data_IF_496382395458
#
_entry.id   IF_496382395458
#
_cell.length_a   1.000
_cell.length_b   1.000
_cell.length_c   1.000
_cell.angle_alpha   90.00
_cell.angle_beta   90.00
_cell.angle_gamma   90.00
#
_symmetry.space_group_name_H-M   'P 1'
#
loop_
_entity.id
_entity.type
_entity.pdbx_description
1 polymer ?
#
# COMPACT_ATOMS: atom_id res chain seq x y z
N UNK A 1 -14.33 4.02 34.30
CA UNK A 1 -14.01 3.16 33.61
C UNK A 1 -13.73 3.10 32.61
N UNK A 2 -15.15 3.22 31.42
CA UNK A 2 -15.46 3.27 30.79
C UNK A 2 -15.02 3.76 29.38
N UNK A 3 -14.53 5.10 30.05
CA UNK A 3 -14.24 6.44 29.12
C UNK A 3 -12.34 6.31 28.85
N UNK A 4 -11.55 5.58 29.86
CA UNK A 4 -10.39 5.58 29.68
C UNK A 4 -9.61 4.17 29.16
N UNK A 5 -10.62 3.27 28.47
CA UNK A 5 -11.08 1.99 27.66
C UNK A 5 -11.18 2.84 26.40
N UNK A 6 -12.07 3.36 26.35
CA UNK A 6 -12.39 4.39 24.96
C UNK A 6 -11.75 5.12 24.82
N UNK A 7 -11.00 5.92 25.52
CA UNK A 7 -9.54 6.88 24.91
C UNK A 7 -8.58 6.00 24.39
N UNK A 8 -8.27 4.97 25.01
CA UNK A 8 -7.12 4.06 24.78
C UNK A 8 -7.91 3.43 23.18
N UNK A 9 -9.04 3.26 22.73
CA UNK A 9 -9.23 2.44 22.05
C UNK A 9 -9.50 3.93 20.42
N UNK A 10 -9.64 4.86 20.62
CA UNK A 10 -9.70 6.01 20.18
C UNK A 10 -7.83 6.02 19.29
N UNK A 11 -7.49 6.20 20.33
CA UNK A 11 -5.91 6.41 20.11
C UNK A 11 -5.35 5.72 18.99
N UNK A 12 -5.44 3.96 19.17
CA UNK A 12 -5.12 3.44 18.41
C UNK A 12 -5.74 3.08 17.19
N UNK A 13 -7.29 2.85 17.42
CA UNK A 13 -8.16 2.94 16.09
C UNK A 13 -7.59 4.04 14.96
N UNK A 14 -7.64 4.98 14.97
CA UNK A 14 -7.05 5.94 14.06
C UNK A 14 -5.47 5.29 13.07
N UNK A 15 -4.79 5.25 13.67
CA UNK A 15 -3.37 4.50 13.35
C UNK A 15 -3.76 3.56 12.85
N UNK A 16 -4.12 2.15 13.37
CA UNK A 16 -4.79 1.01 12.74
C UNK A 16 -5.43 0.98 11.42
N UNK A 17 -6.25 2.42 11.01
CA UNK A 17 -7.87 1.64 10.42
C UNK A 17 -7.35 1.85 8.91
N UNK A 18 -6.13 2.26 8.82
CA UNK A 18 -5.60 1.70 7.23
C UNK A 18 -5.51 0.51 6.76
N UNK A 19 -4.63 -0.03 7.86
CA UNK A 19 -4.26 -1.36 7.56
C UNK A 19 -5.89 -2.64 7.68
N UNK A 20 -6.70 -2.06 9.10
CA UNK A 20 -8.01 -2.84 8.97
C UNK A 20 -8.89 -2.38 7.62
N UNK A 21 -8.94 -1.37 7.21
CA UNK A 21 -9.80 -1.47 6.62
C UNK A 21 -9.24 -1.75 4.76
N UNK A 22 -8.01 -2.04 4.83
CA UNK A 22 -7.07 -3.12 3.77
C UNK A 22 -7.48 -4.25 3.88
N UNK A 23 -7.36 -4.65 5.38
CA UNK A 23 -7.59 -6.22 5.32
C UNK A 23 -9.35 -6.74 5.25
N UNK A 24 -9.77 -5.67 5.36
CA UNK A 24 -11.56 -6.11 5.31
C UNK A 24 -11.98 -5.93 3.42
N UNK A 25 -11.38 -5.33 3.17
CA UNK A 25 -11.23 -5.14 1.89
C UNK A 25 -11.33 -6.44 0.66
N UNK A 26 -9.57 -7.05 1.47
CA UNK A 26 -9.15 -7.89 0.63
C UNK A 26 -9.61 -9.50 1.07
N UNK A 27 -10.02 -9.26 2.37
CA UNK A 27 -11.06 -10.45 2.78
C UNK A 27 -12.19 -11.01 1.61
N UNK A 28 -12.48 -12.10 0.69
CA UNK A 28 -13.38 -12.17 0.03
C UNK A 28 -14.84 -11.84 0.36
N UNK A 29 -14.95 -11.92 1.77
CA UNK A 29 -16.78 -12.20 2.30
C UNK A 29 -16.73 -10.89 2.83
N UNK A 30 -16.50 -9.68 2.51
CA UNK A 30 -16.09 -8.27 2.65
C UNK A 30 -16.00 -7.46 1.70
N UNK A 31 -16.99 -6.44 1.58
CA UNK A 31 -16.91 -5.51 -0.12
C UNK A 31 -16.15 -4.09 0.47
N UNK A 32 -16.04 -3.36 -0.28
CA UNK A 32 -15.87 -1.84 -0.15
C UNK A 32 -17.04 -1.25 1.22
N UNK A 33 -18.06 -1.72 0.19
CA UNK A 33 -19.37 -0.69 1.04
C UNK A 33 -19.53 -1.26 2.41
N UNK A 34 -19.03 -2.47 2.54
CA UNK A 34 -18.87 -2.32 4.17
C UNK A 34 -17.85 -1.10 4.81
N UNK A 35 -17.02 -1.15 4.46
CA UNK A 35 -15.55 0.03 4.77
C UNK A 35 -16.75 0.94 4.78
N UNK A 36 -17.41 1.10 3.69
CA UNK A 36 -17.58 3.06 3.20
C UNK A 36 -19.22 2.74 4.20
N UNK A 37 -20.05 1.79 4.35
CA UNK A 37 -20.89 2.63 5.34
C UNK A 37 -20.16 2.45 7.22
N UNK A 38 -19.15 1.87 7.56
CA UNK A 38 -18.45 2.09 8.70
C UNK A 38 -17.99 3.37 8.72
N UNK A 39 -17.12 4.15 7.71
CA UNK A 39 -16.56 4.94 7.85
C UNK A 39 -17.74 6.40 7.92
N UNK A 40 -18.84 5.90 7.43
CA UNK A 40 -19.77 7.28 7.24
C UNK A 40 -20.59 7.13 8.36
N UNK A 41 -21.00 6.39 9.24
CA UNK A 41 -21.34 6.36 10.10
C UNK A 41 -20.56 6.93 11.05
N UNK A 42 -18.90 6.84 11.25
CA UNK A 42 -18.46 6.95 12.12
C UNK A 42 -17.79 8.73 12.03
N UNK A 43 -17.43 8.93 10.65
CA UNK A 43 -16.66 10.38 10.28
C UNK A 43 -17.91 11.37 9.35
N UNK A 44 -18.64 10.86 8.57
CA UNK A 44 -19.76 11.73 8.60
C UNK A 44 -19.60 12.27 7.47
N UNK A 45 -19.36 13.36 6.74
CA UNK A 45 -18.64 14.20 5.87
C UNK A 45 -17.70 13.81 5.03
N UNK A 46 -16.59 13.56 6.06
CA UNK A 46 -15.09 13.23 5.78
C UNK A 46 -15.14 11.62 5.14
N UNK A 47 -16.50 10.32 5.37
CA UNK A 47 -16.12 9.26 5.03
C UNK A 47 -15.37 9.15 3.64
N UNK A 48 -15.95 9.77 2.39
CA UNK A 48 -15.57 9.55 1.11
C UNK A 48 -14.26 9.88 1.23
N UNK A 49 -13.57 10.73 1.72
CA UNK A 49 -11.96 10.93 1.49
C UNK A 49 -11.40 9.74 2.09
N UNK A 50 -11.44 9.20 3.19
CA UNK A 50 -11.05 8.30 3.93
C UNK A 50 -10.93 6.61 2.66
N UNK A 51 -12.33 6.51 2.71
CA UNK A 51 -12.36 5.43 1.59
C UNK A 51 -11.62 5.71 0.44
N UNK A 52 -11.31 6.85 -0.58
CA UNK A 52 -10.75 7.02 -1.49
C UNK A 52 -9.37 7.31 -1.21
N UNK A 53 -8.53 7.42 0.14
CA UNK A 53 -7.43 7.13 0.22
C UNK A 53 -7.12 5.60 0.47
N UNK A 54 -7.96 4.95 1.22
CA UNK A 54 -7.59 3.31 1.52
C UNK A 54 -7.20 2.55 -0.14
N UNK A 55 -8.42 3.52 -1.03
CA UNK A 55 -8.12 2.80 -2.36
C UNK A 55 -7.40 2.89 -3.09
N UNK A 56 -6.51 4.38 -2.97
CA UNK A 56 -5.68 4.73 -3.99
C UNK A 56 -4.75 3.64 -3.36
N UNK A 57 -4.32 3.84 -1.83
CA UNK A 57 -3.29 2.84 -1.33
C UNK A 57 -3.27 1.55 -1.61
N UNK A 58 -4.58 0.89 -1.76
CA UNK A 58 -4.81 -0.70 -2.20
C UNK A 58 -4.11 -0.81 -3.94
N UNK A 59 -4.50 0.13 -4.24
CA UNK A 59 -4.49 0.36 -5.72
C UNK A 59 -2.71 0.33 -6.15
N UNK A 60 -2.04 1.22 -5.61
CA UNK A 60 -0.82 1.46 -5.91
C UNK A 60 0.38 -0.06 -5.22
N UNK A 61 -0.57 -0.28 -4.14
CA UNK A 61 0.61 -1.84 -3.90
C UNK A 61 0.16 -3.01 -4.39
N UNK A 62 -0.97 -3.12 -5.19
CA UNK A 62 -1.19 -4.46 -6.22
C UNK A 62 -0.74 -4.10 -7.11
N UNK A 63 -0.46 -2.65 -7.89
CA UNK A 63 0.46 -2.11 -8.93
C UNK A 63 1.73 -2.66 -8.78
N UNK A 64 2.29 -2.34 -8.01
CA UNK A 64 3.46 -2.70 -7.51
C UNK A 64 3.88 -4.15 -7.26
N UNK A 65 2.96 -4.60 -6.86
CA UNK A 65 3.13 -6.46 -6.80
C UNK A 65 3.09 -6.73 -8.35
N UNK A 66 1.99 -6.58 -9.34
CA UNK A 66 2.08 -6.37 -10.42
C UNK A 66 3.38 -6.55 -11.43
N UNK A 67 3.94 -5.62 -10.45
CA UNK A 67 5.00 -4.88 -11.65
C UNK A 67 6.64 -5.70 -11.31
N UNK A 68 6.46 -5.71 -9.96
CA UNK A 68 7.64 -6.70 -9.43
C UNK A 68 7.34 -8.27 -9.90
N UNK A 69 6.22 -9.10 -10.01
CA UNK A 69 6.20 -10.13 -10.55
C UNK A 69 6.35 -10.49 -11.93
N UNK A 70 5.97 -9.25 -12.89
CA UNK A 70 6.44 -9.59 -14.62
C UNK A 70 8.37 -9.49 -14.13
N UNK A 71 8.78 -8.57 -13.63
CA UNK A 71 10.24 -8.22 -13.13
C UNK A 71 10.92 -9.88 -12.86
N UNK A 72 10.16 -10.47 -12.10
CA UNK A 72 11.12 -11.84 -11.59
C UNK A 72 10.86 -13.17 -12.41
N UNK A 73 9.52 -12.94 -13.45
CA UNK A 73 9.38 -13.73 -14.10
C UNK A 73 9.94 -13.61 -15.81
N UNK A 74 10.63 -12.16 -16.36
CA UNK A 74 11.59 -12.41 -16.96
C UNK A 74 12.65 -12.80 -16.94
N UNK A 75 13.27 -12.81 -15.49
CA UNK A 75 14.68 -13.18 -15.50
C UNK A 75 14.52 -14.90 -15.31
N UNK A 76 13.65 -15.64 -14.90
CA UNK A 76 13.66 -16.86 -15.00
C UNK A 76 13.47 -17.50 -16.55
N UNK A 77 13.11 -16.89 -17.74
CA UNK A 77 13.44 -16.88 -19.12
C UNK A 77 14.43 -16.43 -19.51
N UNK A 78 15.70 -16.51 -18.93
CA UNK A 78 17.37 -16.59 -19.16
C UNK A 78 17.81 -18.16 -18.98
N UNK A 79 17.18 -18.70 -18.54
CA UNK A 79 18.25 -19.74 -17.77
C UNK A 79 17.30 -21.30 -18.02
N UNK A 80 17.64 -21.92 -19.34
CA UNK A 80 17.28 -23.35 -20.22
C UNK A 80 17.98 -22.78 -21.13
N UNK A 81 19.41 -23.81 -21.14
CA UNK A 81 20.03 -24.51 -21.36
C UNK A 81 20.21 -24.42 -23.52
N UNK A 82 21.07 -24.11 -24.06
CA UNK A 82 22.30 -24.64 -24.90
C UNK A 82 21.62 -24.71 -26.58
N UNK A 83 22.07 -23.93 -27.29
CA UNK A 83 22.75 -24.78 -28.61
C UNK A 83 24.26 -23.79 -28.75
N UNK A 84 25.42 -24.68 -28.89
CA UNK A 84 26.97 -24.33 -29.50
C UNK A 84 26.08 -23.97 -31.06
N UNK A 85 26.82 -22.78 -31.47
CA UNK A 85 27.55 -22.89 -32.82
C UNK A 85 27.78 -21.87 -33.39
N UNK A 86 28.29 -20.55 -32.64
CA UNK A 86 28.54 -19.30 -33.78
C UNK A 86 28.23 -18.30 -34.57
N UNK A 87 28.09 -17.22 -34.23
CA UNK A 87 28.78 -16.56 -35.47
C UNK A 87 28.16 -14.44 -34.87
N UNK A 88 28.85 -13.86 -34.83
CA UNK A 88 28.91 -12.48 -35.11
C UNK A 88 27.81 -11.43 -34.38
N UNK A 89 28.34 -10.95 -33.14
CA UNK A 89 28.35 -9.18 -33.03
C UNK A 89 27.37 -8.44 -33.08
N UNK A 90 26.62 -7.85 -32.08
CA UNK A 90 27.02 -6.56 -31.79
C UNK A 90 26.14 -5.77 -30.88
N UNK A 91 26.68 -5.18 -29.60
CA UNK A 91 26.47 -4.10 -28.84
C UNK A 91 24.83 -3.81 -27.76
N UNK A 92 26.10 -4.65 -26.57
CA UNK A 92 25.09 -4.61 -24.93
C UNK A 92 25.44 -3.59 -24.85
N UNK A 93 24.11 -2.42 -24.68
CA UNK A 93 24.15 -0.80 -23.97
C UNK A 93 23.11 -1.53 -22.39
N UNK A 94 24.40 -1.85 -21.15
CA UNK A 94 23.87 -1.68 -19.93
C UNK A 94 23.81 -0.36 -19.61
N UNK A 95 22.57 0.50 -19.61
CA UNK A 95 22.30 1.37 -18.37
C UNK A 95 21.24 1.38 -17.05
N UNK A 96 22.79 0.89 -16.20
CA UNK A 96 22.92 0.61 -14.94
C UNK A 96 22.33 2.02 -14.65
N UNK A 97 20.83 2.06 -14.12
CA UNK A 97 20.56 3.59 -13.50
C UNK A 97 20.02 3.10 -11.83
N UNK A 98 20.70 3.10 -11.06
CA UNK A 98 21.06 3.57 -9.49
C UNK A 98 19.24 3.32 -8.91
N UNK A 99 19.79 2.26 -7.94
CA UNK A 99 19.16 1.85 -6.69
C UNK A 99 19.02 3.55 -6.04
N UNK A 100 17.56 4.15 -6.28
CA UNK A 100 17.15 5.21 -5.12
C UNK A 100 16.46 4.38 -3.60
N UNK A 101 17.30 4.35 -2.71
CA UNK A 101 17.07 3.95 -1.49
C UNK A 101 16.28 5.20 -0.91
N UNK A 102 14.93 4.32 -0.59
CA UNK A 102 13.87 5.36 0.34
C UNK A 102 13.63 5.04 1.33
N UNK A 103 15.22 4.99 1.86
CA UNK A 103 14.53 5.50 3.36
C UNK A 103 13.79 6.78 3.88
N UNK A 104 12.83 6.67 3.81
CA UNK A 104 11.92 8.16 4.38
C UNK A 104 11.86 7.90 5.78
N UNK A 105 12.54 8.51 6.44
CA UNK A 105 12.39 8.94 8.18
C UNK A 105 10.86 9.81 8.07
N UNK A 106 10.13 9.00 8.59
CA UNK A 106 8.91 9.33 8.69
C UNK A 106 9.15 10.20 10.92
N UNK A 107 8.93 11.28 10.23
CA UNK A 107 8.95 12.15 11.27
C UNK A 107 7.41 12.24 11.74
N UNK A 108 7.61 11.42 12.88
CA UNK A 108 6.43 11.12 13.41
C UNK A 108 5.86 13.05 14.42
N UNK A 109 5.59 13.87 13.76
CA UNK A 109 5.77 15.26 14.30
C UNK A 109 3.81 15.58 14.39
N UNK A 110 3.37 15.33 15.53
CA UNK A 110 2.22 16.15 15.86
C UNK A 110 0.99 16.84 15.25
N UNK A 111 0.86 16.31 13.36
CA UNK A 111 -0.30 17.72 13.14
C UNK A 111 -1.91 17.36 13.41
N UNK A 112 -2.06 15.79 13.97
CA UNK A 112 -3.18 15.38 14.38
C UNK A 112 -3.76 15.80 15.41
N UNK A 113 -3.30 16.62 16.18
CA UNK A 113 -3.83 17.48 17.91
C UNK A 113 -4.79 18.71 16.88
N UNK A 114 -4.83 19.18 16.29
CA UNK A 114 -4.74 20.29 16.01
C UNK A 114 -6.42 20.71 15.26
N UNK A 115 -6.69 19.48 14.95
CA UNK A 115 -8.12 19.04 14.39
C UNK A 115 -9.57 18.82 15.28
N UNK A 116 -9.37 18.88 16.60
CA UNK A 116 -10.17 18.23 17.58
C UNK A 116 -10.41 19.87 18.80
N UNK A 117 -10.67 20.47 18.39
CA UNK A 117 -11.04 21.84 18.92
C UNK A 117 -12.70 21.99 17.94
N UNK A 118 -14.16 21.25 18.57
CA UNK A 118 -15.04 21.25 18.67
C UNK A 118 -15.68 20.99 19.95
#
# INVERSE_FOLDING_TARGET
MVKQMQDKFNKYLVEYFMILSCAVILDPRYKLNYVQYCFTTIYGIHASDFVQTILCNLRLLCDWYIKKSKFMSSSLVGSSNVSDNNSVDSNLHQHNVNMVDLGGDYDESDDYKRKISI
#
